data_IF_916668541687
#
_entry.id   IF_916668541687
#
_cell.length_a   1.000
_cell.length_b   1.000
_cell.length_c   1.000
_cell.angle_alpha   90.00
_cell.angle_beta   90.00
_cell.angle_gamma   90.00
#
_symmetry.space_group_name_H-M   'P 1'
#
loop_
_entity.id
_entity.type
_entity.pdbx_description
1 polymer ?
#
# COMPACT_ATOMS: atom_id res chain seq x y z
N UNK A 1 -9.18 -7.60 -14.47
CA UNK A 1 -7.31 -7.89 -14.51
C UNK A 1 -6.96 -7.36 -13.21
N UNK A 2 -6.17 -7.72 -12.36
CA UNK A 2 -5.86 -6.86 -11.31
C UNK A 2 -3.93 -6.60 -11.90
N UNK A 3 -3.27 -5.19 -11.66
CA UNK A 3 -2.30 -5.26 -11.74
C UNK A 3 -1.29 -5.76 -11.21
N UNK A 4 -0.27 -6.28 -12.27
CA UNK A 4 0.76 -7.47 -11.21
C UNK A 4 1.95 -7.01 -12.11
N UNK A 5 3.40 -7.68 -11.40
CA UNK A 5 4.52 -7.39 -11.95
C UNK A 5 5.24 -8.89 -11.87
N UNK A 6 6.13 -8.72 -12.28
CA UNK A 6 7.31 -10.09 -12.18
C UNK A 6 7.40 -9.76 -10.70
N UNK A 7 8.51 -10.93 -10.31
CA UNK A 7 8.52 -11.57 -8.66
C UNK A 7 9.53 -10.23 -8.39
N UNK A 8 10.32 -10.10 -9.41
CA UNK A 8 11.63 -8.58 -9.24
C UNK A 8 11.25 -7.56 -9.04
N UNK A 9 10.23 -7.02 -9.86
CA UNK A 9 9.61 -5.76 -9.78
C UNK A 9 8.65 -5.92 -8.77
N UNK A 10 8.14 -6.74 -7.87
CA UNK A 10 7.61 -6.39 -6.31
C UNK A 10 8.54 -6.54 -5.18
N UNK A 11 9.52 -7.11 -5.16
CA UNK A 11 10.83 -7.26 -4.81
C UNK A 11 11.08 -5.56 -4.65
N UNK A 12 11.79 -5.16 -5.80
CA UNK A 12 11.90 -3.66 -6.15
C UNK A 12 11.14 -2.61 -5.00
N UNK A 13 9.96 -3.01 -5.05
CA UNK A 13 8.63 -1.81 -4.70
C UNK A 13 8.90 -1.96 -3.62
N UNK A 14 8.41 -3.58 -3.28
CA UNK A 14 8.87 -3.22 -1.72
C UNK A 14 9.86 -3.01 -0.70
N UNK A 15 11.25 -3.03 -1.01
CA UNK A 15 12.17 -1.76 -1.01
C UNK A 15 12.22 -1.13 -1.14
N UNK A 16 11.74 -0.13 -2.00
CA UNK A 16 11.33 1.46 -2.59
C UNK A 16 10.53 1.67 -1.55
N UNK A 17 8.94 1.38 -1.11
CA UNK A 17 8.03 1.94 -0.51
C UNK A 17 8.51 1.27 1.26
N UNK A 18 9.41 0.90 1.50
CA UNK A 18 9.72 -0.20 2.69
C UNK A 18 8.03 -0.54 3.38
N UNK A 19 7.63 -1.48 2.26
CA UNK A 19 6.09 -2.30 2.61
C UNK A 19 6.84 -3.77 2.62
N UNK A 20 6.10 -4.25 3.25
CA UNK A 20 5.88 -5.51 3.90
C UNK A 20 5.21 -6.52 3.02
N UNK A 21 5.45 -7.72 3.23
CA UNK A 21 5.25 -8.83 2.50
C UNK A 21 5.64 -10.29 3.04
N UNK A 22 5.04 -10.80 3.88
CA UNK A 22 6.08 -11.73 4.09
C UNK A 22 4.73 -12.97 4.69
N UNK A 23 5.22 -14.64 3.98
CA UNK A 23 4.54 -15.16 4.23
C UNK A 23 4.63 -16.55 4.85
N UNK A 24 3.23 -16.21 5.86
CA UNK A 24 3.24 -16.84 7.54
C UNK A 24 2.32 -18.20 6.76
N UNK A 25 2.64 -19.21 7.75
CA UNK A 25 2.03 -20.70 7.38
C UNK A 25 0.48 -20.38 8.29
N UNK A 26 -0.47 -20.93 8.27
CA UNK A 26 -1.76 -20.94 9.23
C UNK A 26 -2.72 -22.14 8.68
N UNK A 27 -3.19 -22.69 10.24
CA UNK A 27 -3.19 -23.73 10.25
C UNK A 27 -4.85 -24.30 9.63
N UNK A 28 -5.63 -25.52 9.24
CA UNK A 28 -6.80 -25.70 8.38
C UNK A 28 -6.41 -25.28 6.63
N UNK A 29 -7.06 -25.40 6.15
CA UNK A 29 -7.41 -25.67 4.88
C UNK A 29 -6.55 -24.75 4.05
N UNK A 30 -6.17 -23.34 4.53
CA UNK A 30 -5.85 -22.22 3.88
C UNK A 30 -4.26 -22.19 3.40
N UNK A 31 -3.44 -23.02 3.95
CA UNK A 31 -2.20 -23.34 3.82
C UNK A 31 -1.00 -22.28 5.04
N UNK A 32 -1.47 -20.64 4.21
CA UNK A 32 -0.68 -19.69 4.37
C UNK A 32 -1.60 -18.71 4.67
N UNK A 33 -1.20 -17.40 4.97
CA UNK A 33 -1.54 -16.39 4.85
C UNK A 33 0.03 -14.99 4.46
N UNK A 34 -0.67 -14.37 3.96
CA UNK A 34 0.49 -12.83 3.60
C UNK A 34 0.56 -11.28 4.67
N UNK A 35 1.40 -11.80 5.76
CA UNK A 35 1.53 -10.44 6.61
C UNK A 35 1.73 -9.36 5.39
N UNK A 36 0.88 -8.04 5.24
CA UNK A 36 0.95 -6.81 4.50
C UNK A 36 1.17 -5.76 5.37
N UNK A 37 1.82 -4.85 4.38
CA UNK A 37 1.67 -3.38 5.26
C UNK A 37 0.26 -2.83 4.16
N UNK A 38 -0.65 -2.35 5.35
CA UNK A 38 -2.06 -1.67 4.87
C UNK A 38 -2.24 -0.60 4.36
N UNK A 39 -1.05 0.78 5.17
CA UNK A 39 -1.12 1.71 4.51
C UNK A 39 -1.43 1.72 2.77
N UNK A 40 -1.84 3.78 2.59
CA UNK A 40 -1.89 3.57 0.97
C UNK A 40 -0.74 4.91 0.58
N UNK A 41 -0.73 4.71 -0.41
CA UNK A 41 0.27 5.59 -1.04
C UNK A 41 -0.62 6.78 -1.92
N UNK A 42 -0.62 8.07 -1.97
CA UNK A 42 -0.89 8.93 -2.85
C UNK A 42 -0.37 10.08 -3.47
N UNK A 43 -0.92 9.35 -4.69
CA UNK A 43 0.33 10.60 -5.89
C UNK A 43 -0.85 11.22 -6.94
N UNK A 44 -0.14 12.35 -6.72
CA UNK A 44 -0.47 13.18 -7.99
C UNK A 44 -0.49 13.40 -9.25
N UNK A 45 -1.18 14.01 -10.36
CA UNK A 45 -1.70 13.61 -11.36
C UNK A 45 -0.03 13.58 -12.22
N UNK A 46 1.17 14.29 -11.77
CA UNK A 46 2.57 14.26 -12.23
C UNK A 46 3.02 13.05 -12.19
N UNK A 47 2.81 12.13 -11.08
CA UNK A 47 3.29 10.98 -10.44
C UNK A 47 4.19 11.36 -9.41
N UNK A 48 4.12 12.08 -8.32
CA UNK A 48 4.96 12.72 -7.40
C UNK A 48 3.95 12.09 -6.40
N UNK A 49 4.59 11.53 -5.20
CA UNK A 49 4.01 11.16 -4.30
C UNK A 49 3.78 11.93 -3.07
N UNK A 50 2.74 12.39 -2.56
CA UNK A 50 2.20 13.49 -1.95
C UNK A 50 1.78 12.94 -0.04
N UNK A 51 1.18 12.14 -0.21
CA UNK A 51 0.78 11.64 0.95
C UNK A 51 0.72 10.16 1.44
N UNK A 52 0.82 9.91 2.47
CA UNK A 52 0.87 8.35 3.19
C UNK A 52 0.01 8.07 3.58
N UNK A 53 -1.23 7.41 3.57
CA UNK A 53 -2.58 7.32 4.32
C UNK A 53 -2.22 5.69 5.43
N UNK A 54 -2.26 6.27 6.77
CA UNK A 54 -2.50 4.81 7.78
C UNK A 54 -3.93 3.88 7.32
N UNK A 55 -3.80 2.68 7.87
CA UNK A 55 -5.05 2.28 7.73
C UNK A 55 -6.17 2.74 8.53
N UNK A 56 -5.80 2.61 9.31
CA UNK A 56 -6.68 3.46 10.53
C UNK A 56 -7.18 4.57 10.46
N UNK A 57 -6.93 5.80 9.35
CA UNK A 57 -6.85 6.67 9.15
C UNK A 57 -8.54 6.74 8.70
N UNK A 58 -9.14 7.86 9.32
CA UNK A 58 -10.40 8.38 8.90
C UNK A 58 -11.59 8.93 7.73
N UNK A 59 -11.96 8.47 7.06
CA UNK A 59 -12.28 9.24 5.10
C UNK A 59 -12.60 10.50 5.73
N UNK A 60 -12.73 11.44 7.18
CA UNK A 60 -13.08 13.18 6.73
C UNK A 60 -11.14 13.51 6.69
N UNK A 61 -10.61 12.89 7.50
CA UNK A 61 -9.18 13.41 7.62
C UNK A 61 -8.44 13.21 6.49
N UNK A 62 -8.96 12.16 5.37
CA UNK A 62 -8.08 11.58 4.18
C UNK A 62 -8.60 12.88 3.49
N UNK A 63 -10.15 13.39 3.22
CA UNK A 63 -10.23 13.91 2.21
C UNK A 63 -10.20 15.59 2.33
N UNK A 64 -9.86 15.94 3.98
CA UNK A 64 -8.80 16.92 4.58
C UNK A 64 -7.88 17.08 4.14
N UNK A 65 -6.79 16.13 4.12
CA UNK A 65 -5.52 16.57 3.69
C UNK A 65 -5.61 16.28 1.92
N UNK A 66 -6.42 15.61 1.42
CA UNK A 66 -6.12 15.77 -0.14
C UNK A 66 -6.65 17.03 -0.49
N UNK A 67 -7.77 17.54 0.14
CA UNK A 67 -7.91 18.92 -0.05
C UNK A 67 -6.93 19.78 -0.15
N UNK A 68 -6.19 19.91 1.02
CA UNK A 68 -5.05 20.61 1.20
C UNK A 68 -3.79 20.91 0.05
N UNK A 69 -4.19 19.53 -0.77
CA UNK A 69 -3.15 19.45 -2.02
C UNK A 69 -3.70 19.80 -2.71
N UNK A 70 -4.66 20.09 -3.24
CA UNK A 70 -5.71 20.37 -4.65
C UNK A 70 -5.84 22.24 -4.27
N UNK A 71 -5.42 23.11 -3.05
CA UNK A 71 -5.31 23.82 -3.53
C UNK A 71 -3.94 24.56 -3.74
#
# INVERSE_FOLDING_TARGET
>A
MALRGTPEETRLLLAEFRATAIRRPVEGSMGYVIDHSTGCYVFDPAGRLRLYVKDEQNAADIAADIRLLLE
#
